data_IF_801929196762
#
_entry.id   IF_801929196762
#
_cell.length_a   1.000
_cell.length_b   1.000
_cell.length_c   1.000
_cell.angle_alpha   90.00
_cell.angle_beta   90.00
_cell.angle_gamma   90.00
#
_symmetry.space_group_name_H-M   'P 1'
#
loop_
_entity.id
_entity.type
_entity.pdbx_description
1 polymer ?
#
# COMPACT_ATOMS: atom_id res chain seq x y z
N UNK A 1 33.32 16.00 25.19
CA UNK A 1 32.25 15.84 24.58
C UNK A 1 30.93 15.93 25.56
N UNK A 2 29.98 16.34 24.16
CA UNK A 2 28.73 17.21 25.16
C UNK A 2 27.61 15.59 25.55
N UNK A 3 26.69 15.92 26.73
CA UNK A 3 25.81 15.46 26.73
C UNK A 3 25.12 14.83 25.94
N UNK A 4 24.40 16.07 24.66
CA UNK A 4 24.14 15.61 23.61
C UNK A 4 24.26 14.42 22.50
N UNK A 5 25.61 14.28 22.73
CA UNK A 5 26.90 13.74 21.89
C UNK A 5 26.43 11.97 22.14
N UNK A 6 26.29 12.53 23.66
CA UNK A 6 26.49 10.72 24.60
C UNK A 6 25.34 10.10 24.33
N UNK A 7 24.25 11.30 24.69
CA UNK A 7 22.74 10.38 24.26
C UNK A 7 22.76 9.74 22.85
N UNK A 8 22.69 10.94 22.18
CA UNK A 8 22.74 10.06 20.40
C UNK A 8 23.94 9.01 20.47
N UNK A 9 24.94 8.58 20.46
CA UNK A 9 25.83 7.09 20.43
C UNK A 9 25.03 6.40 21.70
N UNK A 10 24.25 6.72 22.66
CA UNK A 10 23.39 5.72 23.43
C UNK A 10 22.64 5.02 22.24
N UNK A 11 21.85 6.13 21.90
CA UNK A 11 20.23 5.52 21.16
C UNK A 11 20.88 4.53 19.55
N UNK A 12 22.12 5.10 18.98
CA UNK A 12 22.32 3.82 17.89
C UNK A 12 23.15 2.58 18.86
N UNK A 13 23.42 2.43 19.83
CA UNK A 13 24.31 1.39 20.04
C UNK A 13 22.92 0.51 20.78
N UNK A 14 21.92 1.18 20.91
CA UNK A 14 20.69 0.47 21.59
C UNK A 14 19.91 0.26 20.19
N UNK A 15 19.97 0.70 18.92
CA UNK A 15 19.48 0.23 17.93
C UNK A 15 17.76 1.28 17.74
N UNK A 16 17.50 1.77 19.08
CA UNK A 16 16.19 2.67 18.38
C UNK A 16 16.45 3.92 17.77
N UNK A 17 17.68 4.53 17.50
CA UNK A 17 18.08 5.26 16.40
C UNK A 17 18.93 4.71 15.25
N UNK A 18 17.78 4.57 14.03
CA UNK A 18 18.78 4.24 12.79
C UNK A 18 18.86 5.37 12.14
N UNK A 19 20.29 5.85 11.82
CA UNK A 19 20.28 7.03 10.73
C UNK A 19 20.21 6.84 9.13
N UNK A 20 20.37 5.66 8.77
CA UNK A 20 20.04 5.09 7.67
C UNK A 20 18.82 4.66 7.18
N UNK A 21 18.13 3.89 7.83
CA UNK A 21 16.75 3.59 7.46
C UNK A 21 15.97 5.09 7.00
N UNK A 22 15.29 4.55 5.53
CA UNK A 22 14.16 5.87 5.50
C UNK A 22 13.52 5.85 6.41
N UNK A 23 12.79 6.75 6.77
CA UNK A 23 11.27 6.64 7.44
C UNK A 23 10.41 5.47 6.91
N UNK A 24 10.21 4.60 8.04
CA UNK A 24 9.02 3.99 7.85
C UNK A 24 7.95 4.45 6.87
N UNK A 25 8.11 4.19 5.67
CA UNK A 25 7.04 4.83 4.81
C UNK A 25 5.96 3.98 5.54
N UNK A 26 4.76 4.88 5.75
CA UNK A 26 3.85 4.69 6.12
C UNK A 26 2.83 3.60 5.65
N UNK A 27 3.39 2.38 6.11
CA UNK A 27 2.99 0.90 5.24
C UNK A 27 1.23 1.05 5.42
N UNK A 28 1.18 1.98 4.17
CA UNK A 28 -0.26 1.62 3.94
C UNK A 28 -0.72 0.39 3.53
N UNK A 29 -1.79 0.26 4.07
CA UNK A 29 -2.88 -0.96 4.34
C UNK A 29 -3.05 -1.59 3.03
N UNK A 30 -2.26 -1.83 2.41
CA UNK A 30 -2.78 -2.75 0.99
C UNK A 30 -3.73 -3.66 1.14
N UNK A 31 -4.12 -4.20 2.36
CA UNK A 31 -4.89 -5.26 2.95
C UNK A 31 -6.29 -4.62 2.71
N UNK A 32 -6.60 -3.10 2.43
CA UNK A 32 -7.76 -2.73 2.45
C UNK A 32 -8.52 -2.89 1.11
N UNK A 33 -7.59 -2.29 0.01
CA UNK A 33 -7.67 -2.28 -1.17
C UNK A 33 -7.75 -3.43 -1.85
N UNK A 34 -6.90 -4.82 -1.23
CA UNK A 34 -7.01 -6.01 -1.59
C UNK A 34 -8.62 -6.90 -1.29
N UNK A 35 -8.85 -6.60 -0.17
CA UNK A 35 -10.29 -7.11 0.54
C UNK A 35 -11.75 -6.44 -0.32
N UNK A 36 -12.16 -5.02 -0.68
CA UNK A 36 -12.99 -5.01 -1.31
C UNK A 36 -12.64 -5.46 -3.03
N UNK A 37 -11.30 -5.26 -3.23
CA UNK A 37 -11.55 -6.25 -4.72
C UNK A 37 -12.15 -7.27 -5.00
N UNK A 38 -11.54 -8.33 -3.84
CA UNK A 38 -11.94 -9.41 -4.08
C UNK A 38 -13.67 -9.38 -3.67
N UNK A 39 -14.34 -8.74 -2.59
CA UNK A 39 -15.49 -8.65 -3.03
C UNK A 39 -16.33 -8.59 -3.93
N UNK A 40 -16.17 -7.54 -4.88
CA UNK A 40 -16.67 -6.92 -5.72
C UNK A 40 -15.95 -8.33 -7.18
N UNK A 41 -15.11 -9.00 -6.99
CA UNK A 41 -14.95 -10.02 -7.57
C UNK A 41 -16.25 -11.10 -7.81
N UNK A 42 -16.13 -11.57 -6.36
CA UNK A 42 -17.17 -12.16 -5.98
C UNK A 42 -18.49 -12.33 -6.40
N UNK A 43 -18.93 -10.20 -5.91
CA UNK A 43 -20.30 -10.20 -6.65
C UNK A 43 -20.61 -10.02 -7.67
N UNK A 44 -19.55 -9.60 -9.28
CA UNK A 44 -19.62 -9.69 -10.25
C UNK A 44 -19.25 -11.15 -11.02
N UNK A 45 -19.02 -12.23 -10.15
CA UNK A 45 -18.64 -13.33 -11.02
C UNK A 45 -17.64 -13.26 -11.91
N UNK A 46 -16.61 -12.29 -11.39
CA UNK A 46 -15.38 -11.74 -12.52
C UNK A 46 -14.51 -13.03 -12.18
N UNK A 47 -14.04 -13.96 -13.21
CA UNK A 47 -13.20 -14.92 -13.72
C UNK A 47 -11.94 -14.20 -13.05
N UNK A 48 -10.93 -14.83 -12.75
CA UNK A 48 -9.16 -14.66 -12.57
C UNK A 48 -8.63 -15.04 -14.19
N UNK A 49 -8.24 -13.95 -14.36
CA UNK A 49 -7.66 -13.93 -16.05
C UNK A 49 -8.21 -13.49 -17.10
N UNK A 50 -9.49 -12.96 -16.82
CA UNK A 50 -10.42 -12.27 -17.61
C UNK A 50 -9.78 -10.87 -17.75
N UNK A 51 -10.27 -10.12 -18.96
CA UNK A 51 -9.88 -8.28 -18.88
C UNK A 51 -11.07 -7.79 -17.98
N UNK A 52 -12.02 -8.42 -17.31
CA UNK A 52 -12.64 -7.57 -16.40
C UNK A 52 -12.06 -7.80 -15.04
N UNK A 53 -11.05 -9.10 -14.76
CA UNK A 53 -10.57 -9.51 -13.75
C UNK A 53 -9.27 -8.39 -13.68
N UNK A 54 -8.43 -8.27 -14.84
CA UNK A 54 -7.51 -7.52 -14.95
C UNK A 54 -7.85 -6.45 -14.78
N UNK A 55 -8.55 -5.72 -15.18
CA UNK A 55 -9.42 -4.28 -14.99
C UNK A 55 -9.82 -3.89 -13.43
N UNK A 56 -9.79 -4.63 -12.95
CA UNK A 56 -10.13 -4.75 -11.27
C UNK A 56 -9.30 -4.44 -10.79
N UNK A 57 -8.47 -5.13 -11.08
CA UNK A 57 -7.03 -5.27 -9.87
C UNK A 57 -5.85 -4.62 -10.23
N UNK A 58 -5.87 -3.84 -11.62
CA UNK A 58 -4.39 -3.04 -12.26
C UNK A 58 -5.36 -1.82 -12.53
N UNK A 59 -6.50 -1.39 -12.99
CA UNK A 59 -6.93 0.01 -13.38
C UNK A 59 -6.28 1.72 -12.36
N UNK A 60 -6.11 2.11 -13.13
CA UNK A 60 -5.86 3.34 -11.97
C UNK A 60 -6.74 4.18 -12.41
N UNK A 61 -7.99 4.35 -11.99
CA UNK A 61 -8.56 5.06 -12.09
C UNK A 61 -8.36 6.87 -12.41
N UNK A 62 -7.36 7.11 -10.67
CA UNK A 62 -6.36 8.58 -10.44
C UNK A 62 -5.78 8.94 -12.17
N UNK A 63 -4.85 8.03 -12.51
CA UNK A 63 -4.55 8.63 -13.39
C UNK A 63 -4.76 8.35 -14.68
N UNK A 64 -5.55 6.84 -14.91
CA UNK A 64 -5.94 7.05 -16.41
C UNK A 64 -7.64 7.76 -16.60
N UNK A 65 -8.24 7.67 -15.82
CA UNK A 65 -9.89 8.16 -15.71
C UNK A 65 -10.62 6.89 -16.15
N UNK A 66 -10.40 5.55 -15.88
CA UNK A 66 -10.71 4.26 -16.24
C UNK A 66 -11.45 3.68 -15.24
N UNK A 67 -12.86 3.43 -15.35
CA UNK A 67 -13.57 3.08 -14.24
C UNK A 67 -13.98 1.40 -14.28
N UNK A 68 -13.11 1.00 -13.14
CA UNK A 68 -12.85 -0.47 -12.76
C UNK A 68 -14.27 -0.99 -12.14
N UNK A 69 -15.17 -0.32 -11.63
CA UNK A 69 -16.18 -0.80 -10.98
C UNK A 69 -17.41 -0.05 -11.62
N UNK A 70 -17.95 -0.94 -12.78
CA UNK A 70 -19.31 -0.42 -13.52
C UNK A 70 -19.78 1.05 -13.80
N UNK A 71 -19.75 1.26 -14.80
CA UNK A 71 -20.65 1.54 -16.09
C UNK A 71 -21.78 0.57 -16.36
N UNK A 72 -22.85 0.15 -15.27
CA UNK A 72 -24.06 -0.65 -15.79
C UNK A 72 -25.02 0.25 -15.62
N UNK A 73 -25.17 0.74 -16.91
CA UNK A 73 -26.60 1.74 -17.12
C UNK A 73 -27.78 0.40 -17.27
#
# INVERSE_FOLDING_TARGET
MTLEQQLNRLKVLSGIYKPYLPEETQQENISYTGTEKSKLQKKHNIQPGTDEWFKLWFAKPHLTGERPFGDKQ
#
